data_IF_214414777969
#
_entry.id   IF_214414777969
#
_cell.length_a   1.000
_cell.length_b   1.000
_cell.length_c   1.000
_cell.angle_alpha   90.00
_cell.angle_beta   90.00
_cell.angle_gamma   90.00
#
_symmetry.space_group_name_H-M   'P 1'
#
loop_
_entity.id
_entity.type
_entity.pdbx_description
1 polymer ?
#
# COMPACT_ATOMS: atom_id res chain seq x y z
N UNK A 1 -27.55 12.70 -2.12
CA UNK A 1 -27.27 12.31 -0.74
C UNK A 1 -26.57 11.41 0.02
N UNK A 2 -25.03 12.20 -0.21
CA UNK A 2 -24.24 11.41 0.28
C UNK A 2 -24.35 11.13 1.78
N UNK A 3 -24.42 9.78 2.02
CA UNK A 3 -24.64 9.16 3.36
C UNK A 3 -22.91 9.56 3.80
N UNK A 4 -22.94 10.47 4.48
CA UNK A 4 -21.37 10.14 5.30
C UNK A 4 -21.23 9.06 5.92
N UNK A 5 -19.81 8.71 5.44
CA UNK A 5 -18.96 7.76 6.32
C UNK A 5 -18.83 7.73 7.99
N UNK A 6 -19.24 6.64 8.09
CA UNK A 6 -19.76 6.53 9.51
C UNK A 6 -17.64 6.57 10.02
N UNK A 7 -16.92 7.45 10.18
CA UNK A 7 -15.95 7.07 10.36
C UNK A 7 -15.67 6.18 11.93
N UNK A 8 -16.40 6.66 12.74
CA UNK A 8 -16.73 5.49 14.13
C UNK A 8 -16.88 4.40 14.31
N UNK A 9 -17.54 3.86 12.95
CA UNK A 9 -17.96 2.49 13.02
C UNK A 9 -16.43 2.03 12.05
N UNK A 10 -15.66 2.55 11.20
CA UNK A 10 -14.52 2.39 10.98
C UNK A 10 -13.29 2.27 12.34
N UNK A 11 -13.44 3.08 13.08
CA UNK A 11 -12.60 3.45 14.31
C UNK A 11 -12.96 2.05 15.15
N UNK A 12 -14.51 1.88 15.27
CA UNK A 12 -14.48 0.86 16.18
C UNK A 12 -13.94 -0.92 15.33
N UNK A 13 -13.91 -1.11 14.14
CA UNK A 13 -13.27 -2.12 13.32
C UNK A 13 -12.04 -2.03 13.84
N UNK A 14 -11.14 -1.04 13.88
CA UNK A 14 -9.69 -1.58 14.21
C UNK A 14 -9.68 -0.92 15.69
N UNK A 15 -10.28 -1.05 16.96
CA UNK A 15 -10.32 -1.17 17.76
C UNK A 15 -9.44 -2.54 18.51
N UNK A 16 -8.62 -2.38 19.39
CA UNK A 16 -7.86 -3.21 19.99
C UNK A 16 -9.07 -4.11 20.83
N UNK A 17 -10.31 -3.39 21.20
CA UNK A 17 -11.44 -4.35 22.06
C UNK A 17 -12.08 -5.39 21.08
N UNK A 18 -11.75 -6.43 21.51
CA UNK A 18 -13.00 -7.67 20.61
C UNK A 18 -14.06 -7.57 20.91
N UNK A 19 -15.04 -7.51 21.89
CA UNK A 19 -16.20 -7.11 21.75
C UNK A 19 -16.57 -5.81 20.87
N UNK A 20 -16.03 -4.54 21.28
CA UNK A 20 -16.34 -3.56 20.07
C UNK A 20 -15.92 -3.87 18.55
N UNK A 21 -14.88 -4.77 18.20
CA UNK A 21 -14.89 -5.27 16.74
C UNK A 21 -15.50 -6.16 16.65
N UNK A 22 -16.01 -6.88 16.89
CA UNK A 22 -17.72 -7.68 16.68
C UNK A 22 -18.92 -7.45 16.42
N UNK A 23 -19.51 -6.29 17.99
CA UNK A 23 -20.18 -5.36 17.69
C UNK A 23 -20.38 -4.29 16.31
N UNK A 24 -19.28 -3.92 15.83
CA UNK A 24 -19.07 -2.84 14.82
C UNK A 24 -18.95 -3.97 13.13
N UNK A 25 -18.30 -5.63 13.78
CA UNK A 25 -18.52 -6.13 12.46
C UNK A 25 -20.05 -6.72 11.95
N UNK A 26 -20.64 -7.16 12.96
CA UNK A 26 -22.14 -7.26 12.87
C UNK A 26 -22.99 -6.16 12.30
N UNK A 27 -22.41 -4.90 12.77
CA UNK A 27 -23.51 -3.81 11.59
C UNK A 27 -22.86 -3.80 10.56
N UNK A 28 -21.31 -4.13 10.16
CA UNK A 28 -21.81 -4.14 9.17
C UNK A 28 -21.89 -5.61 7.79
N UNK A 29 -22.86 -6.58 8.54
CA UNK A 29 -23.79 -7.40 7.83
C UNK A 29 -25.20 -6.80 7.09
N UNK A 30 -25.09 -5.25 7.19
CA UNK A 30 -26.28 -4.11 6.81
C UNK A 30 -25.92 -3.33 5.84
N UNK A 31 -26.52 -3.17 4.72
CA UNK A 31 -26.08 -2.19 4.06
C UNK A 31 -25.29 -1.32 4.00
N UNK A 32 -25.82 -0.43 5.09
CA UNK A 32 -25.25 0.51 6.14
C UNK A 32 -23.43 0.34 6.20
N UNK A 33 -23.26 -0.92 6.54
CA UNK A 33 -21.64 -1.28 6.94
C UNK A 33 -21.18 -1.56 5.94
N UNK A 34 -21.66 -2.28 4.87
CA UNK A 34 -21.20 -2.74 3.79
C UNK A 34 -20.80 -1.41 2.91
N UNK A 35 -20.80 -0.10 3.22
CA UNK A 35 -20.32 0.72 2.94
C UNK A 35 -18.85 1.53 3.37
N UNK A 36 -18.96 0.68 4.85
CA UNK A 36 -17.40 0.84 5.85
C UNK A 36 -16.79 -0.27 4.90
N UNK A 37 -16.74 -1.33 4.73
CA UNK A 37 -16.36 -2.04 4.00
C UNK A 37 -15.52 -1.70 2.55
N UNK A 38 -16.38 -1.14 1.69
CA UNK A 38 -16.20 -0.65 0.88
C UNK A 38 -14.87 0.96 0.88
N UNK A 39 -15.27 1.30 1.99
CA UNK A 39 -14.40 2.34 2.17
C UNK A 39 -13.10 2.21 2.58
N UNK A 40 -12.93 1.14 3.44
CA UNK A 40 -11.58 0.09 3.69
C UNK A 40 -11.08 0.01 2.72
N UNK A 41 -11.43 -0.41 1.43
CA UNK A 41 -10.53 0.01 0.07
C UNK A 41 -10.12 0.83 -0.13
N UNK A 42 -11.34 2.22 -0.51
CA UNK A 42 -10.23 3.39 -0.83
C UNK A 42 -9.27 4.22 -0.09
N UNK A 43 -9.63 3.57 1.54
CA UNK A 43 -8.48 4.09 2.22
C UNK A 43 -7.04 3.67 2.18
N UNK A 44 -7.40 2.28 1.64
CA UNK A 44 -6.44 1.28 1.56
C UNK A 44 -5.63 0.50 2.90
N UNK A 45 -6.75 0.30 3.62
CA UNK A 45 -6.79 -0.70 5.06
C UNK A 45 -7.24 -1.45 5.15
N UNK A 46 -7.81 -1.36 3.77
CA UNK A 46 -8.46 -3.17 3.53
C UNK A 46 -7.56 -4.63 4.24
N UNK A 47 -6.73 -4.95 3.36
CA UNK A 47 -6.17 -5.79 4.08
C UNK A 47 -6.20 -6.16 5.68
N UNK A 48 -5.88 -4.90 6.11
CA UNK A 48 -5.33 -4.56 7.72
C UNK A 48 -6.67 -5.40 8.43
N UNK A 49 -7.90 -4.63 7.29
CA UNK A 49 -9.39 -4.24 8.35
C UNK A 49 -9.69 -6.42 8.30
N UNK A 50 -9.01 -7.00 7.41
CA UNK A 50 -9.30 -8.41 7.04
C UNK A 50 -8.26 -9.50 7.91
N UNK A 51 -7.26 -8.95 8.49
CA UNK A 51 -6.49 -9.63 9.41
C UNK A 51 -6.89 -9.41 10.99
N UNK A 52 -7.38 -8.12 10.83
CA UNK A 52 -7.97 -7.76 12.32
C UNK A 52 -9.32 -8.57 12.83
N UNK A 53 -10.17 -8.40 11.33
CA UNK A 53 -11.39 -9.17 11.85
C UNK A 53 -10.96 -10.67 11.91
N UNK A 54 -10.19 -10.99 11.48
CA UNK A 54 -10.06 -12.49 12.04
C UNK A 54 -9.52 -12.94 12.69
N UNK A 55 -8.09 -11.96 13.65
CA UNK A 55 -7.20 -12.29 15.25
C UNK A 55 -8.54 -12.35 16.13
N UNK A 56 -10.18 -11.23 15.84
CA UNK A 56 -10.91 -11.28 16.85
C UNK A 56 -11.98 -12.45 16.07
N UNK A 57 -12.11 -13.37 15.11
CA UNK A 57 -12.78 -14.12 14.76
C UNK A 57 -14.15 -13.36 14.33
N UNK A 58 -14.16 -12.29 13.63
CA UNK A 58 -15.27 -11.40 13.78
C UNK A 58 -15.87 -11.17 11.75
N UNK A 59 -14.87 -11.99 10.94
CA UNK A 59 -14.84 -12.05 9.59
C UNK A 59 -16.15 -12.90 9.14
N UNK A 60 -16.48 -13.56 9.80
CA UNK A 60 -18.05 -14.46 9.79
C UNK A 60 -19.34 -13.66 9.97
N UNK A 61 -18.74 -11.98 10.78
CA UNK A 61 -20.28 -11.53 11.30
C UNK A 61 -20.36 -10.08 9.84
N UNK A 62 -19.51 -10.15 8.86
CA UNK A 62 -19.75 -9.66 7.80
C UNK A 62 -20.67 -10.04 6.98
N UNK A 63 -21.31 -9.38 5.71
CA UNK A 63 -21.66 -10.12 4.90
C UNK A 63 -20.53 -10.91 3.61
N UNK A 64 -20.70 -11.81 3.16
CA UNK A 64 -20.33 -12.49 2.39
C UNK A 64 -19.16 -11.59 1.19
N UNK A 65 -20.28 -10.84 0.55
CA UNK A 65 -19.62 -9.87 -0.19
C UNK A 65 -18.33 -9.15 0.07
N UNK A 66 -18.66 -8.48 1.24
CA UNK A 66 -17.52 -7.85 2.17
C UNK A 66 -16.32 -9.03 2.53
N UNK A 67 -16.41 -9.93 3.04
CA UNK A 67 -15.54 -10.73 3.44
C UNK A 67 -14.92 -11.24 1.67
N UNK A 68 -15.32 -12.07 1.10
CA UNK A 68 -14.80 -12.10 -0.69
C UNK A 68 -13.84 -10.68 -1.07
N UNK A 69 -14.45 -9.41 -1.28
CA UNK A 69 -13.59 -7.75 -0.72
C UNK A 69 -12.59 -7.53 -0.17
N UNK A 70 -12.74 -7.89 1.01
CA UNK A 70 -11.60 -7.85 1.63
C UNK A 70 -10.23 -8.81 1.39
N UNK A 71 -10.82 -10.13 1.46
CA UNK A 71 -10.17 -11.09 0.69
C UNK A 71 -9.21 -10.82 -0.58
N UNK A 72 -9.84 -10.67 -1.16
CA UNK A 72 -9.62 -9.99 -2.92
C UNK A 72 -7.99 -9.09 -2.65
N UNK A 73 -8.78 -8.18 -1.54
CA UNK A 73 -7.44 -7.11 -1.99
C UNK A 73 -6.50 -7.90 -0.60
N UNK A 74 -6.53 -8.37 0.01
CA UNK A 74 -5.16 -9.17 0.44
C UNK A 74 -4.65 -9.52 -0.82
N UNK A 75 -5.15 -10.34 -1.03
CA UNK A 75 -4.20 -11.13 -2.42
C UNK A 75 -3.83 -9.97 -3.81
N UNK A 76 -4.47 -9.15 -3.47
CA UNK A 76 -3.78 -8.05 -4.73
C UNK A 76 -2.45 -7.85 -3.93
N UNK A 77 -2.80 -7.40 -2.48
CA UNK A 77 -1.37 -6.83 -1.86
C UNK A 77 -0.17 -7.75 -1.83
N UNK A 78 -0.63 -9.31 -1.86
CA UNK A 78 0.30 -10.41 -2.17
C UNK A 78 0.73 -10.00 -3.10
N UNK A 79 0.31 -10.17 -4.37
CA UNK A 79 0.79 -9.99 -5.60
C UNK A 79 1.72 -8.74 -5.72
N UNK A 80 1.09 -7.11 -5.42
CA UNK A 80 1.79 -6.25 -5.67
C UNK A 80 3.33 -6.07 -4.59
N UNK A 81 3.15 -6.72 -3.05
CA UNK A 81 4.49 -6.80 -2.85
C UNK A 81 5.92 -7.98 -3.14
N UNK A 82 5.25 -9.00 -3.86
CA UNK A 82 5.98 -9.52 -4.50
C UNK A 82 6.78 -8.74 -5.65
N UNK A 83 6.17 -7.98 -6.67
CA UNK A 83 6.45 -7.19 -7.73
C UNK A 83 7.23 -6.59 -6.85
N UNK A 84 6.73 -5.52 -5.98
CA UNK A 84 8.24 -4.15 -5.56
C UNK A 84 9.18 -4.89 -4.92
N UNK A 85 9.22 -6.11 -4.16
CA UNK A 85 10.47 -7.07 -4.26
C UNK A 85 11.29 -6.92 -4.81
N UNK A 86 10.87 -7.39 -6.23
CA UNK A 86 11.53 -7.12 -7.54
C UNK A 86 12.31 -6.33 -7.71
N UNK A 87 11.20 -5.45 -7.96
CA UNK A 87 12.05 -3.66 -8.12
C UNK A 87 13.14 -3.29 -7.06
N UNK A 88 12.83 -3.66 -5.86
CA UNK A 88 13.31 -3.23 -4.71
C UNK A 88 15.17 -3.82 -4.96
N UNK A 89 15.08 -4.97 -4.63
CA UNK A 89 16.26 -5.91 -5.26
C UNK A 89 17.18 -5.23 -6.33
N UNK A 90 16.48 -4.75 -7.68
CA UNK A 90 17.37 -3.92 -8.45
C UNK A 90 17.77 -2.35 -8.67
N UNK A 91 16.71 -2.23 -7.68
CA UNK A 91 17.27 -0.67 -6.84
C UNK A 91 18.39 -0.82 -5.79
N UNK A 92 18.14 -1.57 -4.89
CA UNK A 92 19.49 -2.05 -4.66
C UNK A 92 20.78 -2.17 -4.93
N UNK A 93 20.77 -3.21 -5.99
CA UNK A 93 21.63 -3.71 -6.92
C UNK A 93 22.59 -2.54 -7.64
N UNK A 94 21.57 -1.69 -8.11
CA UNK A 94 21.75 -0.66 -8.79
C UNK A 94 22.57 0.27 -7.88
N UNK A 95 21.89 1.01 -7.07
CA UNK A 95 22.17 1.77 -5.68
C UNK A 95 23.43 1.17 -5.39
N UNK A 96 23.59 -0.28 -4.75
CA UNK A 96 25.29 -1.09 -4.83
C UNK A 96 26.46 -0.32 -5.95
N UNK A 97 26.01 -0.57 -7.42
CA UNK A 97 26.82 -0.28 -8.12
C UNK A 97 27.12 1.17 -8.53
N UNK A 98 26.22 1.91 -8.17
CA UNK A 98 26.67 3.50 -8.03
C UNK A 98 27.43 4.16 -7.18
N UNK A 99 27.16 3.42 -5.56
CA UNK A 99 27.99 3.35 -4.38
C UNK A 99 27.31 4.24 -3.58
N UNK A 100 25.89 4.28 -3.39
CA UNK A 100 24.95 5.07 -3.25
C UNK A 100 24.27 4.46 -2.19
N UNK A 101 23.57 4.67 -0.94
CA UNK A 101 22.77 4.09 0.36
C UNK A 101 21.29 5.14 0.42
N UNK A 102 20.72 4.20 -0.48
CA UNK A 102 19.20 5.28 -0.26
C UNK A 102 18.58 4.84 1.09
N UNK A 103 18.15 5.93 1.61
CA UNK A 103 17.13 5.77 2.70
C UNK A 103 15.54 5.23 2.14
N UNK A 104 14.81 4.33 2.68
CA UNK A 104 13.79 3.60 2.17
C UNK A 104 12.52 4.62 3.06
N UNK A 105 11.68 4.98 2.47
CA UNK A 105 10.70 5.56 3.00
C UNK A 105 9.40 5.04 3.12
N UNK A 106 8.00 5.48 4.04
CA UNK A 106 7.18 5.45 4.17
C UNK A 106 6.77 3.54 4.31
N UNK A 107 6.05 2.55 3.45
CA UNK A 107 5.32 1.29 2.98
C UNK A 107 6.66 0.68 2.44
N UNK A 108 7.43 1.57 2.20
CA UNK A 108 8.93 0.91 1.41
C UNK A 108 9.37 0.10 2.42
N UNK A 109 9.16 0.37 3.85
CA UNK A 109 9.82 -0.53 4.77
C UNK A 109 9.17 -1.92 5.08
N UNK A 110 7.80 -2.02 4.28
CA UNK A 110 6.84 -3.01 4.83
C UNK A 110 7.97 -4.17 3.85
N UNK A 111 8.10 -3.78 2.84
CA UNK A 111 8.82 -4.86 1.65
C UNK A 111 10.53 -4.97 2.58
N UNK A 112 11.04 -4.90 3.21
CA UNK A 112 12.18 -4.91 3.45
C UNK A 112 12.67 -5.51 5.18
N UNK A 113 11.86 -5.62 5.59
CA UNK A 113 11.53 -6.41 6.90
C UNK A 113 10.05 -7.06 7.23
N UNK A 114 10.30 -8.37 6.93
CA UNK A 114 9.24 -9.41 6.85
C UNK A 114 8.77 -10.09 8.30
N UNK A 115 9.21 -8.95 9.31
CA UNK A 115 9.46 -9.56 10.30
C UNK A 115 8.03 -8.86 11.24
N UNK A 116 7.41 -8.20 11.01
CA UNK A 116 5.71 -7.78 11.25
C UNK A 116 4.69 -8.63 10.36
N UNK A 117 3.76 -9.51 11.05
CA UNK A 117 3.07 -9.76 10.38
C UNK A 117 1.62 -9.01 10.21
N UNK A 118 1.84 -7.47 10.67
CA UNK A 118 1.55 -6.01 9.95
C UNK A 118 1.76 -5.63 8.44
N UNK A 119 2.98 -6.28 7.67
CA UNK A 119 3.39 -5.93 6.69
C UNK A 119 2.58 -6.21 5.62
N UNK A 120 1.38 -7.13 5.95
CA UNK A 120 0.48 -7.41 4.56
C UNK A 120 -0.38 -6.49 4.94
N UNK A 121 -0.52 -5.56 5.61
CA UNK A 121 -1.90 -5.02 6.17
C UNK A 121 -2.18 -3.51 5.59
N UNK A 122 -1.29 -3.22 4.70
CA UNK A 122 -1.71 -1.92 3.93
C UNK A 122 -1.00 -2.65 2.36
N UNK A 123 -1.68 -1.86 1.63
CA UNK A 123 -1.27 -1.69 -0.02
C UNK A 123 -0.36 -0.81 0.06
N UNK A 124 0.84 -1.22 -0.55
CA UNK A 124 1.90 -0.99 -1.30
C UNK A 124 2.04 -0.61 -2.93
N UNK A 125 1.73 0.40 -3.35
CA UNK A 125 2.21 0.62 -5.13
C UNK A 125 3.33 1.04 -5.51
N UNK A 126 4.38 1.55 -4.33
CA UNK A 126 5.29 2.52 -5.28
C UNK A 126 6.34 2.27 -4.08
N UNK A 127 7.75 2.72 -4.30
CA UNK A 127 8.97 2.52 -3.47
C UNK A 127 9.47 3.91 -3.87
N UNK A 128 9.05 4.82 -2.13
CA UNK A 128 9.71 6.03 -1.77
C UNK A 128 11.45 5.83 -1.29
N UNK A 129 12.03 6.60 -2.04
CA UNK A 129 13.49 6.70 -1.25
C UNK A 129 13.70 7.85 -1.11
N UNK A 130 14.72 8.15 -0.09
CA UNK A 130 15.37 9.64 0.32
C UNK A 130 17.01 9.42 0.25
N UNK A 131 17.51 10.62 -0.22
CA UNK A 131 19.12 10.35 -1.33
C UNK A 131 19.13 11.91 -1.12
N UNK A 132 20.80 12.25 -0.90
CA UNK A 132 21.36 13.65 -0.93
C UNK A 132 21.41 14.22 -3.10
N UNK A 133 20.91 15.23 -2.71
CA UNK A 133 20.21 15.11 -4.66
C UNK A 133 21.43 14.59 -5.31
N UNK A 134 22.59 14.98 -4.98
CA UNK A 134 24.07 14.20 -6.37
C UNK A 134 24.16 12.44 -6.21
N UNK A 135 23.56 11.82 -5.75
CA UNK A 135 23.00 10.56 -5.41
C UNK A 135 21.64 10.14 -5.77
N UNK A 136 20.63 11.12 -5.36
CA UNK A 136 19.83 10.45 -6.09
C UNK A 136 19.82 10.84 -8.02
N UNK A 137 20.60 11.71 -8.29
CA UNK A 137 20.54 11.68 -9.87
C UNK A 137 21.42 10.02 -10.17
N UNK A 138 22.64 9.87 -9.65
CA UNK A 138 23.41 8.95 -9.97
C UNK A 138 22.72 7.87 -10.02
N UNK A 139 21.85 7.50 -8.81
CA UNK A 139 21.08 6.02 -8.67
C UNK A 139 19.56 6.29 -9.82
N UNK A 140 19.49 7.14 -9.95
CA UNK A 140 17.89 7.77 -11.16
C UNK A 140 18.71 7.24 -12.68
N UNK A 141 20.03 7.91 -12.49
CA UNK A 141 20.78 7.14 -14.32
C UNK A 141 20.77 6.06 -14.19
N UNK A 142 21.63 5.36 -12.83
CA UNK A 142 21.48 3.95 -12.93
C UNK A 142 20.85 2.75 -13.04
N UNK A 143 19.44 3.47 -12.96
CA UNK A 143 18.01 2.81 -13.07
C UNK A 143 17.54 2.78 -14.67
N UNK A 144 17.83 3.81 -15.13
CA UNK A 144 17.25 4.25 -16.52
C UNK A 144 18.23 3.37 -17.69
N UNK A 145 19.84 3.21 -17.61
CA UNK A 145 20.39 2.64 -18.15
C UNK A 145 20.31 0.74 -17.28
N UNK A 146 19.64 0.25 -16.46
CA UNK A 146 19.30 -0.68 -16.19
C UNK A 146 17.93 -1.35 -16.91
N UNK A 147 17.19 -0.43 -17.35
CA UNK A 147 15.67 -0.49 -18.35
C UNK A 147 14.90 0.36 -18.03
N UNK A 148 15.22 1.13 -16.43
CA UNK A 148 13.73 1.77 -15.66
C UNK A 148 13.61 3.13 -16.92
N UNK A 149 11.98 3.08 -16.73
CA UNK A 149 11.58 4.39 -17.26
C UNK A 149 10.82 5.51 -16.69
N UNK A 150 10.77 6.28 -17.53
CA UNK A 150 10.20 7.57 -16.70
C UNK A 150 8.37 6.90 -16.72
N UNK A 151 7.92 7.13 -15.81
CA UNK A 151 6.47 7.10 -16.12
C UNK A 151 5.57 8.62 -16.44
N UNK A 152 5.23 8.30 -17.66
CA UNK A 152 4.69 9.53 -18.64
C UNK A 152 2.92 9.64 -17.43
N UNK A 153 2.64 9.09 -17.40
CA UNK A 153 1.50 9.46 -16.37
C UNK A 153 1.43 10.01 -15.60
N UNK A 154 2.23 10.07 -14.66
CA UNK A 154 3.54 11.04 -13.51
C UNK A 154 3.77 12.54 -14.40
N UNK A 155 4.41 12.02 -15.27
CA UNK A 155 4.70 13.26 -15.74
C UNK A 155 3.44 14.25 -16.80
N UNK A 156 2.24 13.47 -16.69
CA UNK A 156 1.14 14.32 -17.71
C UNK A 156 0.10 15.15 -16.38
N UNK A 157 0.29 14.19 -15.35
CA UNK A 157 -0.37 15.00 -14.16
C UNK A 157 0.03 15.88 -13.57
N UNK A 158 1.85 15.94 -13.13
CA UNK A 158 2.08 16.97 -12.53
C UNK A 158 3.00 17.97 -13.36
N UNK A 159 3.35 18.05 -14.40
CA UNK A 159 3.85 18.49 -15.33
C UNK A 159 5.20 18.90 -14.87
N UNK A 160 5.94 20.12 -15.65
CA UNK A 160 7.28 20.02 -15.47
C UNK A 160 7.92 20.94 -13.91
N UNK A 161 7.03 21.67 -13.47
CA UNK A 161 7.01 22.77 -12.76
C UNK A 161 6.41 22.86 -11.48
N UNK A 162 5.78 21.75 -10.80
CA UNK A 162 5.49 21.87 -9.79
C UNK A 162 5.30 20.31 -9.03
N UNK A 163 6.88 20.06 -8.42
CA UNK A 163 7.13 18.31 -8.67
C UNK A 163 7.40 18.67 -6.96
N UNK A 164 7.04 18.07 -5.81
CA UNK A 164 7.34 17.63 -4.94
C UNK A 164 8.60 16.87 -4.43
N UNK A 165 9.14 16.84 -5.43
CA UNK A 165 10.19 15.23 -5.79
C UNK A 165 11.52 15.98 -6.66
N UNK A 166 12.62 15.78 -6.57
CA UNK A 166 13.55 16.09 -6.92
C UNK A 166 14.09 15.75 -8.19
N UNK A 167 12.87 14.32 -8.68
CA UNK A 167 13.38 13.66 -9.80
C UNK A 167 12.02 12.97 -10.15
N UNK A 168 12.13 12.61 -11.30
CA UNK A 168 10.73 12.15 -11.77
C UNK A 168 10.52 10.57 -11.00
N UNK A 169 9.14 10.43 -11.03
CA UNK A 169 9.07 8.75 -10.87
C UNK A 169 9.53 7.76 -11.99
N UNK A 170 9.98 6.66 -11.70
CA UNK A 170 10.19 5.74 -12.66
C UNK A 170 9.51 4.40 -12.26
N UNK A 171 8.93 3.52 -13.31
CA UNK A 171 8.51 2.30 -13.25
C UNK A 171 9.30 1.34 -14.28
N UNK A 172 9.29 -0.05 -13.49
CA UNK A 172 9.84 -0.78 -14.18
C UNK A 172 9.13 -1.74 -14.70
N UNK A 173 9.81 -2.06 -16.38
CA UNK A 173 9.04 -2.62 -17.31
C UNK A 173 8.61 -3.96 -17.49
N UNK A 174 8.97 -4.36 -16.52
CA UNK A 174 9.05 -6.06 -16.47
C UNK A 174 8.38 -6.55 -15.21
N UNK A 175 8.11 -5.57 -14.26
CA UNK A 175 6.77 -5.53 -12.96
C UNK A 175 5.72 -4.62 -13.53
N UNK A 176 4.26 -5.44 -13.21
CA UNK A 176 3.46 -4.60 -13.78
C UNK A 176 2.31 -3.85 -12.48
#
# INVERSE_FOLDING_TARGET
MERGLDWSLLGALFSEREERVRDAAALCATPAGQGIITASVSELVAPELFFHLRRFNALDLISADGQQLLQDTVLLNEFLHKDLSVVFQDVITVATSVGVKPTVLKGGIDIVSPRDAINRSRVVGDLDLWLPGTQAEALFQGLVDRGFRIDDKSLARYGAREWHHHLHPLWHPEVN
#
